data_IF_169385468363
#
_entry.id   IF_169385468363
#
_cell.length_a   1.000
_cell.length_b   1.000
_cell.length_c   1.000
_cell.angle_alpha   90.00
_cell.angle_beta   90.00
_cell.angle_gamma   90.00
#
_symmetry.space_group_name_H-M   'P 1'
#
loop_
_entity.id
_entity.type
_entity.pdbx_description
1 polymer ?
#
# COMPACT_ATOMS: atom_id res chain seq x y z
N UNK A 1 -49.97 -6.61 -20.53
CA UNK A 1 -49.58 -7.05 -19.11
C UNK A 1 -48.55 -6.56 -18.71
N UNK A 2 -48.06 -5.50 -18.26
CA UNK A 2 -48.44 -4.49 -17.33
C UNK A 2 -48.28 -4.54 -16.28
N UNK A 3 -47.50 -4.74 -15.36
CA UNK A 3 -47.43 -4.05 -13.94
C UNK A 3 -46.42 -3.74 -12.90
N UNK A 4 -45.06 -3.39 -12.83
CA UNK A 4 -45.04 -2.63 -12.02
C UNK A 4 -44.81 -2.82 -10.71
N UNK A 5 -43.25 -2.71 -10.56
CA UNK A 5 -42.78 -1.91 -9.05
C UNK A 5 -43.45 -1.76 -7.25
N UNK A 6 -42.37 -2.62 -6.86
CA UNK A 6 -42.55 -1.75 -5.44
C UNK A 6 -41.14 -1.44 -4.51
N UNK A 7 -41.06 -0.96 -3.98
CA UNK A 7 -39.38 -0.38 -2.83
C UNK A 7 -40.10 -0.36 -1.74
N UNK A 8 -39.44 -0.76 -0.76
CA UNK A 8 -39.37 -0.45 0.68
C UNK A 8 -38.36 -0.49 1.79
N UNK A 9 -37.76 0.98 1.47
CA UNK A 9 -37.93 2.02 2.67
C UNK A 9 -38.03 0.83 4.26
N UNK A 10 -37.02 1.72 5.14
CA UNK A 10 -37.03 1.19 6.10
C UNK A 10 -35.57 1.82 7.01
N UNK A 11 -35.34 2.49 7.39
CA UNK A 11 -35.82 3.55 8.33
C UNK A 11 -34.94 3.63 10.18
N UNK A 12 -34.65 4.32 10.27
CA UNK A 12 -34.15 5.09 11.71
C UNK A 12 -32.42 4.73 12.01
N UNK A 13 -31.83 5.60 12.12
CA UNK A 13 -31.11 6.99 13.30
C UNK A 13 -30.89 6.67 14.21
N UNK A 14 -30.00 7.08 15.02
CA UNK A 14 -29.60 7.70 16.19
C UNK A 14 -28.44 6.76 16.61
N UNK A 15 -27.32 7.75 17.06
CA UNK A 15 -26.12 7.26 17.95
C UNK A 15 -24.69 8.11 17.98
N UNK A 16 -25.17 9.83 17.92
CA UNK A 16 -23.71 10.23 18.38
C UNK A 16 -23.53 10.25 19.87
N UNK A 17 -22.72 9.77 20.14
CA UNK A 17 -21.76 10.51 21.45
C UNK A 17 -20.22 10.38 21.44
N UNK A 18 -20.31 12.31 21.64
CA UNK A 18 -19.13 12.52 22.34
C UNK A 18 -18.75 12.89 23.32
N UNK A 19 -17.94 12.47 24.05
CA UNK A 19 -17.54 12.52 26.07
C UNK A 19 -16.56 12.73 25.77
N UNK A 20 -16.26 14.35 26.48
CA UNK A 20 -14.95 14.82 26.96
C UNK A 20 -15.28 14.65 28.08
N UNK A 21 -14.29 14.27 29.46
CA UNK A 21 -14.34 14.54 31.04
C UNK A 21 -12.85 15.00 30.95
N UNK A 22 -12.98 16.27 31.85
CA UNK A 22 -11.81 16.70 32.42
C UNK A 22 -12.06 16.27 33.51
N UNK A 23 -10.81 16.27 34.35
CA UNK A 23 -10.91 16.04 35.94
C UNK A 23 -9.78 17.21 36.42
N UNK A 24 -9.89 18.25 37.07
CA UNK A 24 -9.56 18.79 37.78
C UNK A 24 -9.39 18.76 39.07
N UNK A 25 -8.24 19.02 40.30
CA UNK A 25 -8.36 19.05 41.51
C UNK A 25 -6.96 18.38 42.04
N UNK A 26 -5.92 18.97 42.64
CA UNK A 26 -5.87 20.26 43.70
C UNK A 26 -5.84 19.57 45.00
N UNK A 27 -4.84 20.04 45.91
CA UNK A 27 -3.70 20.76 45.77
C UNK A 27 -3.24 20.37 47.13
N UNK A 28 -2.11 21.05 47.50
CA UNK A 28 -1.74 21.04 49.00
C UNK A 28 -0.69 20.38 49.38
N UNK A 29 1.05 20.56 49.83
CA UNK A 29 1.38 21.78 50.58
C UNK A 29 2.92 22.42 50.07
N UNK A 30 3.33 23.33 50.37
CA UNK A 30 5.15 24.04 49.68
C UNK A 30 5.18 24.43 51.44
N UNK A 31 6.25 24.77 52.36
CA UNK A 31 7.33 25.43 50.83
C UNK A 31 8.81 25.57 51.81
N UNK A 32 9.83 25.62 51.03
CA UNK A 32 10.83 26.32 52.02
C UNK A 32 12.49 26.96 51.31
N UNK A 33 12.70 27.85 50.34
CA UNK A 33 14.06 28.46 50.74
C UNK A 33 14.60 27.98 49.32
N UNK A 34 15.49 29.33 48.49
CA UNK A 34 15.54 30.92 48.47
C UNK A 34 16.16 31.53 47.42
N UNK A 35 15.99 32.40 46.88
CA UNK A 35 16.96 33.47 46.61
C UNK A 35 17.24 33.48 45.24
N UNK A 36 16.84 34.47 44.37
CA UNK A 36 17.36 35.70 43.85
C UNK A 36 18.39 36.02 43.31
N UNK A 37 19.08 36.02 42.05
CA UNK A 37 19.22 37.75 41.67
C UNK A 37 19.29 37.41 40.14
N UNK A 38 18.44 38.03 39.40
CA UNK A 38 18.51 39.51 38.68
C UNK A 38 19.63 39.70 37.58
N UNK A 39 18.52 40.09 35.96
CA UNK A 39 19.14 40.73 34.77
C UNK A 39 20.78 40.49 34.95
N UNK A 40 21.27 40.18 33.45
CA UNK A 40 22.11 41.19 32.82
C UNK A 40 21.63 40.77 30.97
N UNK A 41 21.20 41.73 30.16
CA UNK A 41 21.06 41.75 28.74
C UNK A 41 22.47 41.73 28.59
N UNK A 42 22.70 40.48 27.35
CA UNK A 42 24.23 41.05 26.18
C UNK A 42 23.63 40.51 24.76
N UNK A 43 23.82 41.15 23.79
CA UNK A 43 23.73 40.55 22.83
C UNK A 43 24.71 40.26 22.13
N UNK A 44 24.97 39.01 21.38
CA UNK A 44 25.71 38.49 20.87
C UNK A 44 24.84 37.73 19.02
N UNK A 45 25.13 38.78 18.56
CA UNK A 45 25.10 38.21 16.83
C UNK A 45 26.70 37.78 16.31
N UNK A 46 26.64 36.39 15.80
CA UNK A 46 26.97 35.68 14.32
C UNK A 46 26.32 34.75 14.59
N UNK A 47 26.33 34.20 13.76
CA UNK A 47 26.89 34.38 11.95
C UNK A 47 26.94 32.55 11.45
N UNK A 48 26.59 32.39 10.42
CA UNK A 48 26.13 30.65 9.97
C UNK A 48 27.40 29.91 10.36
N UNK A 49 26.96 28.88 10.49
CA UNK A 49 27.43 27.30 10.19
C UNK A 49 26.51 26.51 9.72
N UNK A 50 26.53 26.30 8.67
CA UNK A 50 25.85 24.98 7.50
C UNK A 50 25.64 23.78 8.81
N UNK A 51 23.84 23.81 8.85
CA UNK A 51 23.32 22.51 8.98
C UNK A 51 23.59 21.65 7.94
N UNK A 52 25.05 21.02 7.81
CA UNK A 52 24.92 19.54 7.28
C UNK A 52 23.93 18.62 6.84
N UNK A 53 23.16 18.66 5.77
CA UNK A 53 22.38 17.43 5.66
C UNK A 53 22.68 15.95 5.53
N UNK A 54 22.68 15.71 6.73
CA UNK A 54 23.01 14.15 6.89
C UNK A 54 21.70 13.23 5.36
N UNK A 55 22.58 13.23 4.76
CA UNK A 55 21.89 12.54 3.68
C UNK A 55 21.73 10.82 3.92
N UNK A 56 20.69 10.61 4.86
CA UNK A 56 20.08 9.39 5.05
C UNK A 56 20.38 8.81 3.62
N UNK A 57 21.03 7.61 3.97
CA UNK A 57 21.68 6.64 2.83
C UNK A 57 20.55 5.88 2.10
N UNK A 58 20.66 6.33 0.64
CA UNK A 58 19.89 5.29 -0.20
C UNK A 58 19.19 4.37 -0.01
N UNK A 59 17.71 5.21 0.14
CA UNK A 59 16.39 4.14 0.41
C UNK A 59 15.73 4.07 -1.08
N UNK A 60 16.23 4.96 -2.05
CA UNK A 60 16.02 5.11 -3.14
C UNK A 60 16.22 4.24 -4.49
N UNK A 61 17.69 3.15 -4.53
CA UNK A 61 18.00 2.53 -5.02
C UNK A 61 17.29 1.01 -5.25
N UNK A 62 16.69 0.90 -4.27
CA UNK A 62 16.00 -0.39 -4.13
C UNK A 62 14.86 -0.48 -4.49
N UNK A 63 14.25 0.72 -4.55
CA UNK A 63 12.74 0.95 -4.75
C UNK A 63 12.31 1.78 -6.40
N UNK A 64 13.42 1.37 -6.68
CA UNK A 64 13.17 1.97 -8.04
C UNK A 64 12.91 1.07 -9.44
N UNK A 65 12.60 -0.26 -9.08
CA UNK A 65 12.92 -0.87 -10.65
C UNK A 65 11.09 -0.62 -11.40
N UNK A 66 9.90 -0.30 -10.19
CA UNK A 66 8.44 -0.38 -10.94
C UNK A 66 8.69 0.91 -11.42
N UNK A 67 9.00 1.83 -11.08
CA UNK A 67 9.30 3.18 -11.72
C UNK A 67 10.14 3.25 -12.93
N UNK A 68 10.88 2.11 -12.88
CA UNK A 68 12.27 1.92 -13.97
C UNK A 68 11.23 2.73 -15.46
N UNK A 69 11.84 4.44 -16.00
CA UNK A 69 11.74 4.45 -17.17
C UNK A 69 10.42 5.39 -16.82
N UNK A 70 9.85 6.06 -15.95
CA UNK A 70 8.43 6.59 -15.70
C UNK A 70 8.61 7.83 -16.29
N UNK A 71 8.39 8.55 -17.02
CA UNK A 71 8.58 10.27 -16.93
C UNK A 71 6.97 10.77 -16.45
N UNK A 72 7.67 12.45 -16.35
CA UNK A 72 5.89 12.79 -16.27
C UNK A 72 5.26 12.25 -14.87
N UNK A 73 4.26 13.03 -14.90
CA UNK A 73 3.13 12.87 -14.01
C UNK A 73 1.84 11.95 -14.01
N UNK A 74 1.22 11.13 -13.42
CA UNK A 74 0.01 10.74 -13.45
C UNK A 74 -0.58 10.18 -12.90
N UNK A 75 -1.60 9.14 -12.74
CA UNK A 75 -2.64 8.89 -11.30
C UNK A 75 -2.13 7.52 -10.60
N UNK A 76 -1.84 8.37 -9.18
CA UNK A 76 -1.81 6.85 -8.22
C UNK A 76 -3.30 6.83 -7.97
N UNK A 77 -3.33 5.16 -7.95
CA UNK A 77 -4.74 4.47 -6.83
C UNK A 77 -3.94 3.63 -5.74
N UNK A 78 -4.48 3.45 -4.68
CA UNK A 78 -4.10 2.47 -3.51
C UNK A 78 -5.25 1.76 -3.09
N UNK A 79 -4.77 0.49 -3.25
CA UNK A 79 -5.28 -0.26 -2.62
C UNK A 79 -5.53 -1.00 -1.44
N UNK A 80 -6.35 -1.46 -0.80
CA UNK A 80 -6.40 -2.23 0.46
C UNK A 80 -6.97 -3.55 0.10
N UNK A 81 -6.38 -4.84 0.46
CA UNK A 81 -6.80 -6.04 -0.23
C UNK A 81 -7.70 -7.00 0.82
N UNK A 82 -8.58 -7.97 0.69
CA UNK A 82 -9.40 -7.89 -0.52
C UNK A 82 -10.20 -7.33 -1.09
N UNK A 83 -10.19 -5.31 -0.31
CA UNK A 83 -11.89 -4.78 -0.03
C UNK A 83 -11.23 -4.24 -1.44
N UNK A 84 -11.08 -3.01 -1.20
CA UNK A 84 -10.90 -1.61 -2.42
C UNK A 84 -10.31 -0.97 -2.64
N UNK A 85 -10.15 0.18 -2.95
CA UNK A 85 -9.49 1.29 -3.62
C UNK A 85 -9.61 1.95 -2.27
N UNK A 86 -8.53 2.83 -1.72
CA UNK A 86 -8.94 3.88 -0.79
C UNK A 86 -8.62 5.39 -1.23
N UNK A 87 -7.35 5.28 -2.22
CA UNK A 87 -7.30 7.01 -2.67
C UNK A 87 -6.89 6.82 -4.16
N UNK A 88 -6.80 7.86 -4.48
CA UNK A 88 -6.68 8.27 -6.06
C UNK A 88 -6.05 9.70 -5.76
N UNK A 89 -4.83 9.67 -6.23
CA UNK A 89 -4.11 10.84 -6.45
C UNK A 89 -3.78 10.96 -7.89
N UNK A 90 -4.47 11.99 -8.39
CA UNK A 90 -3.64 12.55 -10.13
C UNK A 90 -2.29 13.44 -9.63
N UNK A 91 -1.72 13.98 -11.24
CA UNK A 91 -0.73 14.43 -11.01
C UNK A 91 0.21 14.32 -10.07
N UNK A 92 1.04 13.33 -9.88
CA UNK A 92 1.99 13.03 -9.12
C UNK A 92 2.96 12.23 -9.31
N UNK A 93 4.33 12.17 -9.55
CA UNK A 93 5.24 11.21 -10.10
C UNK A 93 5.16 9.87 -9.86
N UNK A 94 5.96 9.03 -10.34
CA UNK A 94 5.81 7.68 -9.85
C UNK A 94 6.78 7.42 -8.55
N UNK A 95 7.94 7.95 -8.49
CA UNK A 95 8.67 7.90 -7.52
C UNK A 95 7.69 8.14 -6.01
N UNK A 96 7.33 9.29 -5.91
CA UNK A 96 5.98 9.95 -5.04
C UNK A 96 5.09 8.77 -4.64
N UNK A 97 4.22 8.84 -5.88
CA UNK A 97 3.55 7.48 -5.80
C UNK A 97 3.88 6.38 -4.82
N UNK A 98 4.92 5.82 -5.46
CA UNK A 98 5.48 4.48 -4.66
C UNK A 98 5.52 5.03 -3.40
N UNK A 99 6.65 6.09 -2.91
CA UNK A 99 6.84 6.36 -1.61
C UNK A 99 5.71 6.13 -1.11
N UNK A 100 4.65 6.92 -0.78
CA UNK A 100 3.10 6.92 -0.59
C UNK A 100 2.84 5.96 -0.01
N UNK A 101 2.36 5.08 -1.11
CA UNK A 101 2.35 3.34 -0.69
C UNK A 101 2.97 3.02 0.10
N UNK A 102 4.10 2.53 -0.02
CA UNK A 102 5.10 2.22 1.10
C UNK A 102 5.27 2.34 2.41
N UNK A 103 4.60 4.17 2.70
CA UNK A 103 3.63 4.47 3.51
C UNK A 103 2.98 4.29 4.17
N UNK A 104 1.93 4.19 3.59
CA UNK A 104 0.32 3.54 4.40
C UNK A 104 0.55 2.31 4.62
N UNK A 105 1.15 0.88 3.57
CA UNK A 105 1.39 -0.29 3.94
C UNK A 105 1.99 -0.25 5.40
N UNK A 106 3.27 0.42 5.66
CA UNK A 106 3.50 0.39 6.94
C UNK A 106 3.42 0.99 8.02
N UNK A 107 2.10 2.27 7.58
CA UNK A 107 1.51 2.60 8.70
C UNK A 107 0.28 1.13 9.09
N UNK A 108 0.29 0.61 8.43
CA UNK A 108 -0.82 -0.69 8.40
C UNK A 108 -0.23 -2.27 8.11
N UNK A 109 0.25 -2.52 9.10
CA UNK A 109 1.20 -3.90 8.59
C UNK A 109 0.66 -5.10 8.79
N UNK A 110 -0.30 -5.06 9.44
CA UNK A 110 -1.61 -6.33 9.10
C UNK A 110 -2.69 -6.36 8.21
N UNK A 111 -2.44 -5.40 6.91
CA UNK A 111 -3.37 -5.15 5.73
C UNK A 111 -2.30 -5.66 4.49
N UNK A 112 -2.97 -6.20 3.61
CA UNK A 112 -2.61 -5.96 2.54
C UNK A 112 -2.83 -5.20 1.52
N UNK A 113 -2.07 -4.80 0.39
CA UNK A 113 -1.87 -2.95 0.07
C UNK A 113 -0.87 -3.82 -1.61
N UNK A 114 -1.91 -3.17 -2.70
CA UNK A 114 -1.07 -3.08 -3.91
C UNK A 114 -1.66 -1.52 -4.02
N UNK A 115 -0.73 -0.85 -5.01
CA UNK A 115 -0.75 0.29 -5.66
C UNK A 115 -0.85 0.19 -7.43
N UNK A 116 -0.65 1.29 -7.87
CA UNK A 116 -0.83 1.68 -9.17
C UNK A 116 -0.68 2.91 -9.69
N UNK A 117 -0.02 2.83 -10.13
CA UNK A 117 0.41 4.14 -11.06
C UNK A 117 0.30 4.17 -13.16
N UNK A 118 -0.54 4.94 -13.26
CA UNK A 118 -1.63 4.97 -14.95
C UNK A 118 -1.41 3.57 -15.16
N UNK A 119 -2.32 2.39 -14.44
CA UNK A 119 -2.56 1.47 -14.84
C UNK A 119 -1.31 0.28 -14.72
N UNK A 120 -0.01 0.75 -14.33
CA UNK A 120 1.25 -0.01 -13.64
C UNK A 120 1.04 -0.01 -12.29
N UNK A 121 1.17 -1.05 -11.77
CA UNK A 121 1.56 -2.20 -10.81
C UNK A 121 2.86 -1.53 -10.06
N UNK A 122 2.90 -0.27 -8.76
CA UNK A 122 4.72 0.26 -8.57
C UNK A 122 4.75 -0.37 -7.19
N UNK A 123 4.02 -1.12 -6.71
CA UNK A 123 3.97 -1.95 -5.07
C UNK A 123 2.92 -2.58 -4.83
N UNK A 124 3.39 -4.19 -4.35
CA UNK A 124 2.61 -4.80 -3.58
C UNK A 124 2.94 -6.20 -2.87
N UNK A 125 2.44 -5.96 -1.26
CA UNK A 125 1.86 -6.84 -0.23
C UNK A 125 1.39 -7.36 0.16
N UNK A 126 1.56 -9.02 -0.27
CA UNK A 126 0.37 -9.79 0.50
C UNK A 126 1.13 -10.10 1.85
N UNK A 127 0.45 -10.12 3.23
CA UNK A 127 0.17 -10.05 4.47
C UNK A 127 0.03 -11.83 4.57
N UNK A 128 -1.10 -11.91 3.55
CA UNK A 128 -2.14 -13.52 3.75
C UNK A 128 -1.33 -13.73 2.17
N UNK A 129 -1.39 -14.67 1.40
CA UNK A 129 -0.68 -14.98 0.44
C UNK A 129 -1.75 -15.15 -0.67
N UNK A 130 -1.81 -14.27 -1.72
CA UNK A 130 -3.01 -14.08 -2.64
C UNK A 130 -4.26 -13.29 -1.75
N UNK A 131 -4.33 -12.45 -0.87
CA UNK A 131 -5.07 -11.75 -0.32
C UNK A 131 -5.41 -10.39 -1.66
N UNK A 132 -4.40 -10.35 -2.75
CA UNK A 132 -4.83 -9.48 -3.97
C UNK A 132 -4.87 -9.76 -4.80
N UNK A 133 -5.22 -10.94 -5.34
CA UNK A 133 -5.60 -11.54 -6.06
C UNK A 133 -6.39 -11.00 -7.17
N UNK A 134 -7.83 -10.80 -6.28
CA UNK A 134 -8.94 -10.83 -7.08
C UNK A 134 -8.81 -9.30 -7.08
N UNK A 135 -8.12 -8.18 -7.21
CA UNK A 135 -7.79 -6.64 -7.34
C UNK A 135 -7.09 -6.28 -8.45
N UNK A 136 -6.12 -6.87 -8.47
CA UNK A 136 -4.67 -6.52 -9.37
C UNK A 136 -4.84 -6.47 -10.77
N UNK A 137 -5.76 -7.34 -11.62
CA UNK A 137 -6.08 -7.40 -12.85
C UNK A 137 -6.85 -6.47 -12.98
N UNK A 138 -8.00 -6.36 -12.11
CA UNK A 138 -9.24 -5.31 -12.21
C UNK A 138 -8.54 -3.61 -12.27
N UNK A 139 -7.40 -3.61 -11.52
CA UNK A 139 -6.93 -2.13 -11.70
C UNK A 139 -5.46 -1.92 -12.82
N UNK A 140 -5.26 -2.96 -13.81
CA UNK A 140 -4.18 -2.68 -14.91
C UNK A 140 -5.20 -2.80 -16.36
N UNK A 141 -4.24 -2.16 -17.67
CA UNK A 141 -4.97 -3.00 -18.56
C UNK A 141 -3.84 -2.91 -19.37
N UNK A 142 -3.95 -3.32 -20.92
CA UNK A 142 -2.97 -3.57 -22.05
C UNK A 142 -2.69 -5.00 -21.69
N UNK A 143 -1.12 -5.45 -22.93
CA UNK A 143 -1.01 -6.66 -22.66
C UNK A 143 0.40 -6.96 -22.42
N UNK A 144 1.24 -7.94 -21.88
CA UNK A 144 2.07 -8.01 -21.59
C UNK A 144 2.91 -9.43 -21.46
N UNK A 145 3.81 -9.36 -20.96
CA UNK A 145 4.78 -11.10 -20.77
C UNK A 145 3.90 -11.30 -19.49
N UNK A 146 3.26 -12.57 -19.73
CA UNK A 146 3.31 -13.68 -18.34
C UNK A 146 3.94 -14.83 -17.96
N UNK A 147 4.08 -14.74 -16.91
CA UNK A 147 5.58 -15.71 -16.60
C UNK A 147 4.09 -16.71 -15.39
N UNK A 148 4.60 -18.20 -15.23
CA UNK A 148 3.82 -18.92 -14.12
C UNK A 148 4.90 -19.80 -13.79
N UNK A 149 4.88 -20.25 -12.73
CA UNK A 149 5.92 -20.82 -12.05
C UNK A 149 5.17 -21.87 -10.72
N UNK A 150 5.28 -23.26 -10.66
CA UNK A 150 5.21 -24.12 -9.76
C UNK A 150 6.58 -23.67 -8.79
N UNK A 151 6.08 -23.29 -7.35
CA UNK A 151 6.89 -23.31 -6.05
C UNK A 151 7.07 -24.70 -5.89
N UNK A 152 8.56 -25.01 -5.19
CA UNK A 152 9.78 -23.83 -5.41
C UNK A 152 10.35 -24.63 -6.44
N UNK A 153 9.54 -25.29 -7.98
CA UNK A 153 10.31 -25.65 -8.67
C UNK A 153 11.30 -24.78 -10.06
N UNK A 154 10.16 -24.55 -10.74
CA UNK A 154 10.41 -24.02 -11.86
C UNK A 154 9.54 -23.18 -12.74
N UNK A 155 9.58 -22.27 -13.68
CA UNK A 155 8.59 -21.84 -14.41
C UNK A 155 7.92 -22.45 -15.41
N UNK A 156 6.68 -22.69 -15.70
CA UNK A 156 5.86 -24.04 -16.33
C UNK A 156 5.51 -23.25 -17.59
N UNK A 157 5.34 -21.72 -17.28
CA UNK A 157 4.71 -21.01 -19.16
C UNK A 157 5.62 -19.48 -18.84
N UNK A 158 5.32 -19.37 -20.25
CA UNK A 158 5.91 -17.90 -20.58
C UNK A 158 4.93 -17.52 -22.29
N UNK A 159 4.13 -16.46 -21.82
CA UNK A 159 3.22 -16.10 -22.91
C UNK A 159 3.54 -14.59 -22.95
N UNK A 160 3.87 -14.06 -24.30
CA UNK A 160 3.68 -12.87 -24.29
C UNK A 160 2.17 -12.34 -24.76
N UNK A 161 2.35 -11.30 -24.90
CA UNK A 161 0.77 -9.88 -25.54
C UNK A 161 -0.21 -10.87 -24.83
N UNK A 162 -0.47 -10.74 -23.47
CA UNK A 162 -2.04 -11.29 -23.29
C UNK A 162 -1.63 -10.22 -22.02
N UNK A 163 -3.62 -10.27 -21.87
CA UNK A 163 -3.85 -8.94 -20.91
C UNK A 163 -3.94 -10.24 -19.27
N UNK A 164 -4.35 -9.09 -18.92
CA UNK A 164 -3.64 -9.45 -17.28
C UNK A 164 -4.52 -10.31 -16.65
N UNK A 165 -6.26 -10.35 -16.98
CA UNK A 165 -7.13 -11.17 -16.61
C UNK A 165 -6.98 -12.78 -17.35
N UNK A 166 -6.31 -12.57 -18.40
CA UNK A 166 -6.42 -13.97 -18.85
C UNK A 166 -5.13 -14.67 -18.60
N UNK A 167 -4.08 -13.89 -18.07
CA UNK A 167 -2.93 -14.21 -17.11
C UNK A 167 -3.24 -14.67 -15.90
N UNK A 168 -4.24 -13.92 -15.31
CA UNK A 168 -4.44 -14.35 -14.27
C UNK A 168 -5.37 -15.59 -14.32
N UNK A 169 -6.54 -15.73 -14.99
CA UNK A 169 -7.70 -16.65 -15.10
C UNK A 169 -6.70 -18.20 -15.74
N UNK A 170 -5.51 -18.17 -16.25
CA UNK A 170 -4.52 -19.05 -16.78
C UNK A 170 -3.83 -19.50 -15.56
N UNK A 171 -3.72 -19.15 -14.99
CA UNK A 171 -2.66 -19.34 -13.62
C UNK A 171 -3.53 -20.09 -12.69
N UNK A 172 -4.50 -19.09 -12.18
CA UNK A 172 -5.62 -20.12 -11.53
C UNK A 172 -6.19 -21.47 -12.11
N UNK A 173 -6.63 -21.39 -12.99
CA UNK A 173 -6.56 -23.02 -13.72
C UNK A 173 -5.65 -23.91 -13.61
N UNK A 174 -4.11 -23.50 -13.68
CA UNK A 174 -3.28 -24.31 -13.90
C UNK A 174 -3.47 -24.49 -12.08
N UNK A 175 -3.62 -23.80 -11.09
CA UNK A 175 -3.33 -23.84 -9.56
C UNK A 175 -4.66 -24.92 -9.17
N UNK A 176 -5.64 -24.49 -9.71
CA UNK A 176 -6.81 -25.60 -9.33
C UNK A 176 -6.69 -27.33 -10.15
N UNK A 177 -6.13 -27.03 -11.58
CA UNK A 177 -5.58 -28.55 -11.70
C UNK A 177 -4.55 -29.35 -11.26
N UNK A 178 -3.95 -28.66 -10.05
CA UNK A 178 -2.67 -28.68 -9.27
C UNK A 178 -2.80 -28.66 -7.68
N UNK A 179 -3.80 -29.44 -6.91
CA UNK A 179 -4.03 -28.71 -5.81
C UNK A 179 -3.28 -29.48 -4.94
N UNK A 180 -2.25 -29.87 -4.96
CA UNK A 180 -1.43 -29.59 -3.79
C UNK A 180 -0.25 -29.07 -4.13
N UNK A 181 -0.15 -28.07 -5.66
CA UNK A 181 1.47 -27.32 -5.51
C UNK A 181 0.75 -26.08 -5.18
N UNK A 182 1.70 -25.37 -5.09
CA UNK A 182 1.66 -23.35 -5.12
C UNK A 182 1.96 -23.36 -5.75
N UNK A 183 1.60 -21.75 -6.23
CA UNK A 183 1.86 -21.44 -7.77
C UNK A 183 1.81 -20.08 -7.34
N UNK A 184 2.86 -19.03 -7.97
CA UNK A 184 2.64 -17.66 -8.17
C UNK A 184 3.09 -17.39 -9.78
N UNK A 185 2.34 -16.17 -10.08
CA UNK A 185 2.35 -15.63 -11.40
C UNK A 185 2.85 -14.19 -11.81
N UNK A 186 3.22 -13.59 -12.81
CA UNK A 186 3.97 -12.86 -12.78
C UNK A 186 3.19 -11.71 -14.21
N UNK A 187 3.13 -11.00 -14.26
CA UNK A 187 2.82 -10.11 -15.88
C UNK A 187 3.37 -8.74 -15.73
N UNK A 188 3.95 -8.49 -16.71
CA UNK A 188 5.01 -7.18 -16.91
C UNK A 188 6.00 -7.36 -15.88
N UNK A 189 6.17 -8.77 -15.18
CA UNK A 189 7.35 -8.43 -14.01
C UNK A 189 6.64 -8.62 -12.83
N UNK A 190 5.45 -8.11 -12.73
CA UNK A 190 4.71 -8.07 -11.64
C UNK A 190 4.01 -8.73 -10.71
N UNK A 191 3.97 -8.91 -10.25
CA UNK A 191 2.79 -10.63 -9.16
C UNK A 191 1.84 -10.50 -9.80
N UNK A 192 0.71 -11.13 -9.86
CA UNK A 192 -0.66 -11.11 -10.29
C UNK A 192 -1.67 -12.03 -9.93
N UNK A 193 -1.13 -13.33 -9.57
CA UNK A 193 -1.51 -13.98 -8.80
C UNK A 193 -0.49 -14.85 -7.76
N UNK A 194 -1.36 -15.24 -6.46
CA UNK A 194 0.27 -16.19 -5.74
C UNK A 194 -1.39 -17.50 -4.69
N UNK A 195 -0.92 -18.59 -4.80
CA UNK A 195 -1.38 -19.58 -4.34
C UNK A 195 -0.49 -20.22 -3.59
N UNK A 196 -0.07 -20.58 -1.93
CA UNK A 196 0.73 -21.08 -1.01
C UNK A 196 -0.01 -21.76 -0.48
N UNK A 197 0.37 -23.44 -0.70
CA UNK A 197 -0.18 -25.10 0.09
C UNK A 197 0.80 -24.46 1.44
N UNK A 198 2.12 -24.51 1.13
CA UNK A 198 2.87 -24.21 2.05
C UNK A 198 3.41 -22.35 2.50
N UNK A 199 3.50 -21.81 3.74
CA UNK A 199 3.28 -20.79 3.92
C UNK A 199 5.04 -20.40 3.41
N UNK A 200 5.53 -19.41 2.90
CA UNK A 200 6.78 -19.22 2.02
C UNK A 200 7.35 -20.19 1.12
N UNK A 201 6.62 -21.10 0.57
CA UNK A 201 7.43 -21.88 0.05
C UNK A 201 7.59 -21.20 -1.55
N UNK A 202 6.96 -20.14 -1.99
CA UNK A 202 7.19 -19.52 -3.21
C UNK A 202 8.30 -18.01 -3.08
N UNK A 203 8.95 -18.23 -3.89
CA UNK A 203 9.85 -16.69 -3.89
C UNK A 203 9.32 -15.75 -3.20
N UNK A 204 9.58 -14.79 -2.82
CA UNK A 204 9.63 -13.04 -2.65
C UNK A 204 9.76 -12.45 -3.38
#
# INVERSE_FOLDING_TARGET
>A
MKRDTTSLLGGMIWGVALSWAMGCGGALETPENAMVTSDTSLESRQELASAEQVASPDISEALADECSGAQGTGTYKGYVCPSHNFIITQKISCAEARNNCVLNANANPGSSFFCTWNDRVIYRRDVSAGACNSLVCAAVTGTGQYKGYVCPSHNFINTNAISCQEAQSNCQLNANSNPNSSFYCTWKGTEIFRLERTAGICPR
#
